data_IF_933731512867
#
_entry.id   IF_933731512867
#
_cell.length_a   1.000
_cell.length_b   1.000
_cell.length_c   1.000
_cell.angle_alpha   90.00
_cell.angle_beta   90.00
_cell.angle_gamma   90.00
#
_symmetry.space_group_name_H-M   'P 1'
#
loop_
_entity.id
_entity.type
_entity.pdbx_description
1 polymer ?
#
# COMPACT_ATOMS: atom_id res chain seq x y z
N UNK A 1 -2.79 -21.75 -16.57
CA UNK A 1 -4.35 -21.98 -15.74
C UNK A 1 -3.94 -21.16 -14.13
N UNK A 2 -4.71 -20.37 -13.67
CA UNK A 2 -4.59 -19.66 -12.44
C UNK A 2 -4.42 -20.72 -11.26
N UNK A 3 -3.34 -20.54 -10.69
CA UNK A 3 -2.82 -21.14 -9.55
C UNK A 3 -3.89 -21.04 -8.04
N UNK A 4 -4.64 -20.29 -8.30
CA UNK A 4 -5.59 -20.15 -6.88
C UNK A 4 -6.72 -21.74 -7.25
N UNK A 5 -6.45 -22.25 -5.97
CA UNK A 5 -7.59 -23.30 -5.80
C UNK A 5 -8.31 -23.14 -4.73
N UNK A 6 -9.48 -24.18 -4.28
CA UNK A 6 -9.80 -24.63 -2.72
C UNK A 6 -9.78 -25.29 -2.24
N UNK A 7 -9.53 -25.17 -0.50
CA UNK A 7 -8.85 -26.25 -0.16
C UNK A 7 -9.75 -26.42 1.27
N UNK A 8 -10.67 -25.16 1.41
CA UNK A 8 -11.62 -25.47 2.00
C UNK A 8 -12.79 -24.90 1.94
N UNK A 9 -14.26 -25.28 1.94
CA UNK A 9 -15.45 -24.43 1.64
C UNK A 9 -16.36 -24.51 2.83
N UNK A 10 -17.41 -23.43 3.84
CA UNK A 10 -18.25 -23.37 4.39
C UNK A 10 -19.18 -22.65 3.86
N UNK A 11 -20.69 -23.49 3.63
CA UNK A 11 -21.37 -22.17 3.12
C UNK A 11 -22.77 -22.41 3.75
N UNK A 12 -23.36 -21.96 4.52
CA UNK A 12 -24.27 -21.86 5.03
C UNK A 12 -25.93 -21.35 4.42
N UNK A 13 -26.66 -22.06 4.29
CA UNK A 13 -28.17 -21.18 3.82
C UNK A 13 -28.84 -20.84 4.97
N UNK A 14 -29.28 -19.40 5.23
CA UNK A 14 -30.01 -18.35 5.86
C UNK A 14 -31.14 -17.75 4.95
N UNK A 15 -31.98 -18.42 5.89
CA UNK A 15 -33.70 -17.78 5.31
C UNK A 15 -33.69 -16.31 5.44
N UNK A 16 -32.87 -15.80 6.46
CA UNK A 16 -33.22 -14.41 6.95
C UNK A 16 -33.41 -14.39 8.56
N UNK A 17 -33.68 -15.70 9.07
CA UNK A 17 -34.04 -15.75 10.75
C UNK A 17 -33.05 -16.65 11.09
N UNK A 18 -32.91 -18.09 10.33
CA UNK A 18 -32.15 -19.27 10.85
C UNK A 18 -31.58 -19.95 10.06
N UNK A 19 -30.45 -20.64 10.29
CA UNK A 19 -29.40 -21.45 9.22
C UNK A 19 -29.88 -22.45 8.79
N UNK A 20 -31.08 -23.25 8.03
CA UNK A 20 -31.77 -23.85 7.25
C UNK A 20 -30.93 -24.72 6.60
N UNK A 21 -29.85 -24.66 6.25
CA UNK A 21 -28.95 -26.10 5.53
C UNK A 21 -27.39 -25.26 5.79
N UNK A 22 -26.58 -26.56 5.79
CA UNK A 22 -25.19 -26.38 5.36
C UNK A 22 -24.01 -27.20 4.94
N UNK A 23 -23.13 -27.06 4.13
CA UNK A 23 -22.66 -27.57 3.87
C UNK A 23 -20.51 -27.19 4.11
N UNK A 24 -19.87 -28.18 4.89
CA UNK A 24 -18.49 -27.52 4.97
C UNK A 24 -17.67 -28.85 4.48
N UNK A 25 -16.46 -28.59 4.19
CA UNK A 25 -15.48 -29.62 3.21
C UNK A 25 -14.55 -29.34 3.42
N UNK A 26 -13.00 -30.28 3.84
CA UNK A 26 -11.51 -29.89 3.07
C UNK A 26 -11.69 -30.31 1.92
N UNK A 27 -11.28 -29.55 0.79
CA UNK A 27 -11.25 -29.80 -0.52
C UNK A 27 -9.79 -30.36 -0.94
N UNK A 28 -9.50 -31.24 -1.53
CA UNK A 28 -8.51 -31.39 -2.36
C UNK A 28 -8.13 -30.75 -3.69
N UNK A 29 -6.77 -29.73 -3.57
CA UNK A 29 -6.76 -28.53 -4.67
C UNK A 29 -6.26 -28.95 -5.65
N UNK A 30 -5.50 -30.38 -5.87
CA UNK A 30 -5.26 -31.45 -6.46
C UNK A 30 -3.94 -30.85 -6.97
N UNK A 31 -2.73 -30.25 -6.04
CA UNK A 31 -1.68 -29.69 -6.30
C UNK A 31 -1.28 -29.48 -4.67
N UNK A 32 -0.16 -28.98 -4.69
CA UNK A 32 0.75 -28.67 -3.52
C UNK A 32 0.20 -27.53 -2.83
N UNK A 33 -0.20 -27.39 -1.57
CA UNK A 33 -0.61 -26.01 -0.99
C UNK A 33 0.58 -25.20 -0.98
N UNK A 34 0.74 -24.14 -1.10
CA UNK A 34 1.38 -22.86 -0.69
C UNK A 34 1.87 -23.04 0.98
N UNK A 35 2.72 -22.42 1.10
CA UNK A 35 3.53 -22.99 2.67
C UNK A 35 2.84 -22.02 2.98
N UNK A 36 2.74 -20.43 2.95
CA UNK A 36 2.15 -19.62 3.47
C UNK A 36 0.73 -19.95 3.82
N UNK A 37 0.10 -20.30 2.90
CA UNK A 37 -1.72 -20.89 3.06
C UNK A 37 -1.53 -21.40 4.41
N UNK A 38 -0.39 -22.89 4.05
CA UNK A 38 -0.44 -23.83 5.26
C UNK A 38 -0.49 -22.86 6.89
N UNK A 39 0.18 -22.16 7.01
CA UNK A 39 0.49 -21.03 7.77
C UNK A 39 -0.46 -20.26 8.64
N UNK A 40 -1.17 -20.04 7.46
CA UNK A 40 -2.45 -18.68 7.68
C UNK A 40 -3.77 -19.59 8.29
N UNK A 41 -4.07 -20.59 7.31
CA UNK A 41 -5.10 -21.57 7.79
C UNK A 41 -5.35 -22.96 8.79
N UNK A 42 -3.81 -23.49 8.70
CA UNK A 42 -3.36 -24.42 9.26
C UNK A 42 -3.78 -25.64 8.52
N UNK A 43 -4.27 -25.68 7.28
CA UNK A 43 -4.55 -26.64 6.87
C UNK A 43 -3.18 -27.13 5.61
N UNK A 44 -2.96 -28.36 5.96
CA UNK A 44 -1.66 -28.89 5.44
C UNK A 44 -2.22 -29.85 4.10
N UNK A 45 -1.16 -30.17 2.98
CA UNK A 45 -1.27 -30.91 2.46
C UNK A 45 -1.65 -32.35 2.76
N UNK A 46 -1.11 -32.60 4.15
CA UNK A 46 -1.93 -34.43 4.56
C UNK A 46 -3.34 -34.54 4.75
N UNK A 47 -3.94 -32.97 5.35
CA UNK A 47 -4.99 -33.18 5.90
C UNK A 47 -6.27 -32.71 4.00
N UNK A 48 -5.32 -32.15 3.14
CA UNK A 48 -6.65 -32.61 2.03
C UNK A 48 -6.21 -33.58 1.13
N UNK A 49 -5.32 -34.49 1.50
CA UNK A 49 -4.57 -35.80 0.09
C UNK A 49 -6.04 -36.78 0.36
N UNK A 50 -6.72 -36.46 1.14
CA UNK A 50 -7.72 -38.18 1.57
C UNK A 50 -9.45 -37.44 1.33
N UNK A 51 -9.18 -35.66 1.00
CA UNK A 51 -10.32 -34.94 1.14
C UNK A 51 -11.13 -34.71 -1.01
N UNK A 52 -12.58 -34.87 -0.48
CA UNK A 52 -12.79 -34.64 -1.96
C UNK A 52 -12.64 -33.67 -2.57
N UNK A 53 -12.55 -34.07 -4.05
CA UNK A 53 -11.83 -32.76 -5.01
C UNK A 53 -13.12 -31.95 -5.55
N UNK A 54 -13.26 -30.91 -5.81
CA UNK A 54 -13.77 -29.77 -5.88
C UNK A 54 -15.41 -30.62 -7.53
N UNK A 55 -14.82 -31.26 -7.84
CA UNK A 55 -16.22 -31.66 -8.99
C UNK A 55 -17.09 -32.75 -8.40
N UNK A 56 -16.57 -33.39 -7.23
CA UNK A 56 -17.30 -34.11 -6.28
C UNK A 56 -18.19 -33.85 -5.40
N UNK A 57 -17.94 -32.02 -5.18
CA UNK A 57 -19.08 -31.63 -4.53
C UNK A 57 -19.40 -30.57 -4.84
N UNK A 58 -19.13 -30.33 -6.10
CA UNK A 58 -20.03 -29.57 -7.40
C UNK A 58 -21.19 -29.08 -7.34
N UNK A 59 -21.91 -30.36 -7.43
CA UNK A 59 -23.39 -30.46 -7.32
C UNK A 59 -24.00 -30.22 -6.10
N UNK A 60 -23.71 -30.62 -5.10
CA UNK A 60 -24.01 -30.00 -3.35
C UNK A 60 -24.06 -28.40 -3.60
N UNK A 61 -22.47 -27.72 -3.91
CA UNK A 61 -22.66 -26.65 -3.82
C UNK A 61 -23.50 -25.39 -4.62
N UNK A 62 -23.82 -26.24 -5.99
CA UNK A 62 -24.61 -25.80 -6.88
C UNK A 62 -26.45 -25.53 -5.73
N UNK A 63 -26.75 -27.09 -5.35
CA UNK A 63 -28.10 -26.84 -4.82
C UNK A 63 -28.26 -26.18 -3.72
N UNK A 64 -26.91 -26.04 -2.52
CA UNK A 64 -27.40 -25.59 -1.56
C UNK A 64 -27.19 -23.66 -1.79
N UNK A 65 -26.85 -23.47 -2.96
CA UNK A 65 -27.23 -21.70 -3.40
C UNK A 65 -27.39 -21.62 -4.27
N UNK A 66 -28.91 -22.20 -4.57
CA UNK A 66 -29.50 -22.08 -5.66
C UNK A 66 -30.99 -21.34 -5.12
N UNK A 67 -31.31 -20.37 -5.98
CA UNK A 67 -32.41 -19.21 -5.77
C UNK A 67 -31.71 -18.12 -4.89
N UNK A 68 -30.52 -18.40 -4.45
CA UNK A 68 -30.16 -17.90 -2.90
C UNK A 68 -29.43 -16.27 -3.46
N UNK A 69 -29.15 -15.70 -2.60
CA UNK A 69 -28.09 -14.37 -2.87
C UNK A 69 -26.68 -14.89 -1.85
N UNK A 70 -25.54 -15.02 -2.74
CA UNK A 70 -24.11 -15.65 -1.74
C UNK A 70 -23.69 -14.24 -1.33
N UNK A 71 -23.82 -14.51 0.34
CA UNK A 71 -23.36 -13.65 1.08
C UNK A 71 -21.95 -14.04 1.77
N UNK A 72 -20.79 -12.88 1.29
CA UNK A 72 -19.46 -13.10 2.34
C UNK A 72 -18.85 -11.52 2.41
N UNK A 73 -17.92 -12.07 3.26
CA UNK A 73 -17.10 -10.84 3.91
C UNK A 73 -16.21 -10.50 3.01
N UNK A 74 -15.91 -9.63 1.81
CA UNK A 74 -15.33 -9.49 0.98
C UNK A 74 -15.90 -10.28 -0.09
N UNK A 75 -16.90 -10.29 -0.44
CA UNK A 75 -17.50 -11.44 -1.14
C UNK A 75 -16.85 -11.92 -2.47
N UNK A 76 -16.26 -10.57 -3.52
CA UNK A 76 -16.31 -11.05 -5.04
C UNK A 76 -14.49 -11.96 -4.89
N UNK A 77 -14.41 -12.07 -3.87
CA UNK A 77 -12.90 -12.68 -3.51
C UNK A 77 -13.81 -14.44 -3.45
N UNK A 78 -14.51 -14.69 -2.99
CA UNK A 78 -15.28 -16.21 -2.67
C UNK A 78 -15.94 -16.61 -3.86
N UNK A 79 -16.56 -15.42 -4.51
CA UNK A 79 -17.41 -15.80 -5.60
C UNK A 79 -16.72 -15.86 -6.67
N UNK A 80 -15.69 -14.98 -7.22
CA UNK A 80 -14.63 -15.39 -8.14
C UNK A 80 -13.83 -16.55 -7.91
N UNK A 81 -13.47 -17.16 -7.06
CA UNK A 81 -12.75 -18.39 -6.67
C UNK A 81 -14.08 -19.76 -6.71
N UNK A 82 -15.08 -19.39 -6.45
CA UNK A 82 -16.22 -20.64 -7.17
C UNK A 82 -16.37 -20.82 -8.70
N UNK A 83 -16.41 -19.31 -8.87
CA UNK A 83 -16.85 -19.33 -10.54
C UNK A 83 -15.38 -19.75 -11.39
N UNK A 84 -13.97 -19.77 -10.56
CA UNK A 84 -13.11 -20.19 -11.23
C UNK A 84 -13.27 -21.82 -11.19
N UNK A 85 -13.47 -22.48 -9.94
CA UNK A 85 -13.46 -23.93 -10.03
C UNK A 85 -14.20 -24.57 -10.78
N UNK A 86 -16.23 -23.67 -11.12
CA UNK A 86 -16.83 -24.38 -11.92
C UNK A 86 -16.50 -24.39 -13.26
N UNK A 87 -16.31 -23.14 -13.87
CA UNK A 87 -15.28 -22.82 -15.10
C UNK A 87 -14.05 -24.16 -15.48
N UNK A 88 -13.39 -24.42 -14.48
CA UNK A 88 -12.69 -25.80 -14.75
C UNK A 88 -14.18 -27.10 -15.01
N UNK A 89 -14.57 -26.91 -14.71
CA UNK A 89 -15.64 -27.92 -15.09
C UNK A 89 -16.47 -28.15 -16.70
N UNK A 90 -16.44 -26.68 -16.99
CA UNK A 90 -16.87 -26.20 -18.10
C UNK A 90 -18.43 -25.80 -17.55
N UNK A 91 -18.90 -25.37 -16.78
CA UNK A 91 -19.92 -25.12 -15.75
C UNK A 91 -19.67 -23.13 -15.54
N UNK A 92 -20.86 -22.68 -16.00
CA UNK A 92 -20.96 -21.49 -15.63
C UNK A 92 -21.80 -20.81 -14.22
N UNK A 93 -21.33 -20.81 -13.27
CA UNK A 93 -21.68 -20.43 -12.30
C UNK A 93 -22.02 -19.01 -12.01
N UNK A 94 -23.19 -18.81 -11.88
CA UNK A 94 -23.83 -17.34 -11.64
C UNK A 94 -24.82 -17.28 -10.27
N UNK A 95 -24.77 -15.96 -9.43
CA UNK A 95 -25.21 -15.67 -8.27
C UNK A 95 -25.25 -14.61 -7.83
N UNK A 96 -26.62 -13.85 -7.94
CA UNK A 96 -26.03 -12.32 -6.61
C UNK A 96 -25.05 -12.42 -5.76
N UNK A 97 -24.37 -11.16 -5.69
CA UNK A 97 -23.89 -11.32 -4.30
C UNK A 97 -24.13 -10.26 -3.11
N UNK A 98 -23.79 -10.27 -2.19
CA UNK A 98 -23.83 -9.22 -1.16
C UNK A 98 -22.37 -9.48 -0.49
N UNK A 99 -21.49 -8.14 -0.70
CA UNK A 99 -20.31 -7.90 0.87
C UNK A 99 -20.79 -7.41 2.07
N UNK A 100 -20.30 -8.40 3.04
CA UNK A 100 -20.32 -7.50 3.96
C UNK A 100 -19.47 -6.35 4.84
N UNK A 101 -18.69 -6.22 4.09
CA UNK A 101 -17.35 -5.33 4.32
C UNK A 101 -18.54 -4.22 3.88
N UNK A 102 -18.84 -3.99 2.74
CA UNK A 102 -19.59 -2.69 2.10
C UNK A 102 -20.85 -2.46 3.13
N UNK A 103 -21.48 -3.50 3.28
CA UNK A 103 -22.40 -3.26 3.84
C UNK A 103 -22.41 -2.67 5.67
N UNK A 104 -21.48 -2.92 6.39
CA UNK A 104 -20.77 -3.15 7.61
C UNK A 104 -20.06 -1.37 7.59
N UNK A 105 -19.69 -0.92 6.40
CA UNK A 105 -19.24 0.44 6.09
C UNK A 105 -20.38 1.55 6.37
N UNK A 106 -21.57 1.27 5.55
CA UNK A 106 -22.73 1.83 6.08
C UNK A 106 -23.33 1.72 6.64
N UNK A 107 -23.71 0.41 7.41
CA UNK A 107 -24.45 0.85 8.38
C UNK A 107 -23.57 0.75 10.03
N UNK A 108 -22.46 0.72 9.79
CA UNK A 108 -21.74 0.83 10.93
C UNK A 108 -20.15 1.94 11.11
N UNK A 109 -20.61 3.06 10.55
CA UNK A 109 -20.08 4.03 10.38
C UNK A 109 -18.46 3.97 11.30
N UNK A 110 -18.90 4.04 12.25
CA UNK A 110 -17.88 4.54 13.52
C UNK A 110 -16.93 3.49 13.50
N UNK A 111 -17.07 2.15 12.86
CA UNK A 111 -16.00 0.73 13.16
C UNK A 111 -14.44 1.32 13.04
N UNK A 112 -13.77 1.23 13.54
CA UNK A 112 -12.12 1.36 13.26
C UNK A 112 -11.54 0.45 12.25
N UNK A 113 -12.38 -0.91 12.21
CA UNK A 113 -11.78 -1.41 10.84
C UNK A 113 -12.92 -2.76 11.06
N UNK A 114 -12.98 -3.14 9.56
CA UNK A 114 -14.06 -3.76 8.84
C UNK A 114 -13.54 -5.33 8.65
N UNK A 115 -12.25 -5.41 9.14
CA UNK A 115 -11.53 -6.67 9.05
C UNK A 115 -12.35 -7.76 9.63
N UNK A 116 -12.96 -8.65 9.20
CA UNK A 116 -14.00 -10.14 9.84
C UNK A 116 -13.75 -10.34 11.47
N UNK A 117 -12.21 -10.49 11.45
CA UNK A 117 -11.67 -10.77 12.79
C UNK A 117 -11.80 -9.51 13.87
N UNK A 118 -11.55 -8.15 13.38
CA UNK A 118 -11.92 -7.23 13.90
C UNK A 118 -13.12 -6.58 14.17
N UNK A 119 -13.66 -6.79 13.36
CA UNK A 119 -15.37 -6.23 13.59
C UNK A 119 -16.13 -7.12 14.28
N UNK A 120 -15.84 -8.36 14.10
CA UNK A 120 -16.76 -9.34 15.02
C UNK A 120 -16.15 -8.90 16.59
N UNK A 121 -15.19 -8.72 16.72
CA UNK A 121 -14.49 -8.35 18.24
C UNK A 121 -15.43 -7.25 18.98
N UNK A 122 -15.20 -6.35 17.98
CA UNK A 122 -16.10 -4.72 18.72
C UNK A 122 -17.49 -5.27 18.53
N UNK A 123 -18.11 -6.03 17.76
CA UNK A 123 -18.99 -6.03 17.71
C UNK A 123 -20.13 -7.44 18.73
N UNK A 124 -19.07 -7.89 19.37
CA UNK A 124 -19.26 -9.31 20.65
C UNK A 124 -19.95 -10.32 20.12
N UNK A 125 -19.23 -10.66 18.14
CA UNK A 125 -19.82 -11.77 17.59
C UNK A 125 -18.87 -13.05 17.84
N UNK A 126 -19.28 -14.26 18.07
CA UNK A 126 -17.89 -15.40 18.37
C UNK A 126 -17.35 -15.45 17.32
N UNK A 127 -15.86 -15.79 17.59
CA UNK A 127 -15.05 -16.23 16.61
C UNK A 127 -14.22 -17.35 16.86
N UNK A 128 -14.98 -18.43 16.50
CA UNK A 128 -14.19 -19.83 16.54
C UNK A 128 -13.47 -20.16 15.75
N UNK A 129 -12.14 -21.03 15.56
CA UNK A 129 -11.20 -20.94 14.40
C UNK A 129 -11.13 -20.12 13.19
N UNK A 130 -10.59 -18.82 13.94
CA UNK A 130 -9.94 -17.91 13.02
C UNK A 130 -9.05 -18.55 11.95
N UNK A 131 -9.71 -18.33 10.83
CA UNK A 131 -8.61 -18.56 8.69
C UNK A 131 -9.13 -20.22 9.00
N UNK A 132 -10.23 -20.86 9.42
CA UNK A 132 -10.97 -21.82 8.66
C UNK A 132 -12.09 -21.67 8.22
N UNK A 133 -12.44 -21.93 7.27
CA UNK A 133 -13.88 -21.47 6.36
C UNK A 133 -14.80 -21.71 7.07
N UNK A 134 -15.06 -22.56 8.35
CA UNK A 134 -16.63 -23.10 9.00
C UNK A 134 -16.79 -21.92 9.96
N UNK A 135 -15.42 -21.32 10.82
CA UNK A 135 -15.40 -19.91 11.93
C UNK A 135 -15.84 -19.17 11.18
N UNK A 136 -15.09 -18.49 10.19
CA UNK A 136 -15.34 -17.31 9.14
C UNK A 136 -16.99 -17.45 8.68
N UNK A 137 -17.16 -18.44 8.14
CA UNK A 137 -18.44 -18.34 7.46
C UNK A 137 -19.69 -18.23 8.58
N UNK A 138 -19.50 -18.71 9.98
CA UNK A 138 -20.71 -18.60 10.64
C UNK A 138 -20.40 -17.22 11.49
N UNK A 139 -18.90 -16.26 11.82
CA UNK A 139 -19.10 -15.36 12.00
C UNK A 139 -19.93 -14.20 10.46
N UNK A 140 -19.90 -14.52 10.24
CA UNK A 140 -20.37 -13.92 9.05
C UNK A 140 -21.94 -13.92 8.50
N UNK A 141 -21.92 -15.28 9.37
CA UNK A 141 -24.09 -15.17 9.19
C UNK A 141 -24.47 -14.42 10.53
N UNK A 142 -23.43 -14.35 11.59
CA UNK A 142 -24.00 -14.04 12.66
C UNK A 142 -23.59 -11.91 12.51
N UNK A 143 -22.73 -11.62 11.88
CA UNK A 143 -22.54 -10.15 11.06
C UNK A 143 -23.43 -9.92 10.39
N UNK A 144 -24.07 -10.63 9.35
CA UNK A 144 -25.13 -10.60 8.52
C UNK A 144 -26.61 -10.17 8.87
N UNK A 145 -26.59 -10.85 9.71
CA UNK A 145 -27.80 -11.09 10.47
C UNK A 145 -28.33 -9.36 11.80
N UNK A 146 -27.23 -9.22 12.09
CA UNK A 146 -27.05 -7.70 12.46
C UNK A 146 -26.86 -6.59 11.76
N UNK A 147 -26.24 -7.13 10.94
CA UNK A 147 -26.74 -5.53 9.50
C UNK A 147 -27.83 -5.28 9.42
N UNK A 148 -28.67 -6.50 8.90
CA UNK A 148 -30.28 -7.40 8.81
C UNK A 148 -31.14 -6.45 10.17
N UNK A 149 -31.26 -6.50 11.02
CA UNK A 149 -31.91 -5.93 12.22
C UNK A 149 -31.08 -4.29 12.29
N UNK A 150 -30.19 -4.06 11.75
CA UNK A 150 -29.88 -2.43 11.72
C UNK A 150 -30.65 -1.60 10.47
N UNK A 151 -30.94 -2.60 9.32
CA UNK A 151 -31.33 -2.07 8.27
C UNK A 151 -32.28 -1.79 8.26
N UNK A 152 -33.55 -1.33 9.04
CA UNK A 152 -35.11 -1.41 9.22
C UNK A 152 -35.85 -0.88 8.29
N UNK A 153 -35.24 -0.36 7.21
CA UNK A 153 -36.23 0.44 5.79
C UNK A 153 -35.73 -1.35 4.94
N UNK A 154 -34.52 -1.85 4.75
CA UNK A 154 -34.35 -2.60 3.87
C UNK A 154 -33.81 -1.94 2.78
N UNK A 155 -33.45 -0.81 2.38
CA UNK A 155 -33.07 0.34 1.84
C UNK A 155 -31.42 -0.41 1.27
N UNK A 156 -30.55 -0.76 2.56
CA UNK A 156 -29.39 -1.03 2.15
C UNK A 156 -29.26 -2.34 1.78
N UNK A 157 -30.12 -3.41 1.76
CA UNK A 157 -30.02 -4.65 1.63
C UNK A 157 -30.26 -4.87 -0.13
N UNK A 158 -30.98 -3.81 -0.50
CA UNK A 158 -31.97 -3.28 -2.13
C UNK A 158 -30.12 -3.30 -2.96
N UNK A 159 -29.56 -2.37 -2.44
CA UNK A 159 -28.68 -1.74 -3.03
C UNK A 159 -27.15 -2.25 -2.75
N UNK A 160 -27.30 -3.30 -2.07
CA UNK A 160 -26.26 -3.78 -1.81
C UNK A 160 -26.34 -5.48 -2.70
N UNK A 161 -27.13 -5.94 -3.34
CA UNK A 161 -27.57 -7.01 -3.41
C UNK A 161 -26.50 -6.33 -5.39
N UNK A 162 -26.14 -6.83 -5.49
CA UNK A 162 -24.73 -7.04 -6.83
C UNK A 162 -25.76 -7.78 -7.87
N UNK A 163 -26.36 -7.70 -8.83
CA UNK A 163 -26.24 -8.54 -9.91
C UNK A 163 -25.27 -8.65 -11.02
N UNK A 164 -24.75 -9.86 -10.69
CA UNK A 164 -23.64 -10.17 -10.93
C UNK A 164 -24.49 -10.93 -12.27
N UNK A 165 -24.78 -9.82 -13.47
CA UNK A 165 -25.18 -10.13 -14.57
C UNK A 165 -24.14 -10.59 -15.32
N UNK A 166 -22.76 -9.94 -15.06
CA UNK A 166 -21.69 -9.97 -16.05
C UNK A 166 -20.62 -10.96 -15.32
N UNK A 167 -20.23 -12.06 -15.48
CA UNK A 167 -19.19 -12.36 -15.12
C UNK A 167 -17.95 -11.37 -15.79
N UNK A 168 -17.01 -10.81 -14.90
CA UNK A 168 -15.87 -10.00 -15.85
C UNK A 168 -16.15 -10.83 -17.15
N UNK A 169 -15.55 -10.46 -18.36
CA UNK A 169 -15.50 -10.85 -19.87
C UNK A 169 -14.32 -11.63 -19.41
N UNK A 170 -14.62 -13.04 -19.98
CA UNK A 170 -13.54 -13.95 -20.29
C UNK A 170 -11.77 -13.38 -20.37
N UNK A 171 -11.86 -12.49 -21.23
CA UNK A 171 -10.56 -11.94 -21.55
C UNK A 171 -9.78 -10.44 -20.07
N UNK A 172 -10.94 -10.49 -19.31
CA UNK A 172 -10.37 -9.43 -18.22
C UNK A 172 -10.33 -10.87 -17.15
N UNK A 173 -10.98 -12.09 -17.39
CA UNK A 173 -10.53 -12.62 -16.20
C UNK A 173 -9.28 -13.61 -16.77
N UNK A 174 -8.54 -13.82 -17.97
CA UNK A 174 -7.81 -14.02 -18.33
C UNK A 174 -6.59 -13.50 -18.26
N UNK A 175 -6.43 -11.79 -17.82
CA UNK A 175 -5.54 -11.16 -17.62
C UNK A 175 -5.63 -11.26 -16.09
N UNK A 176 -6.25 -11.49 -15.22
CA UNK A 176 -5.94 -11.38 -13.80
C UNK A 176 -4.71 -12.96 -13.23
N UNK A 177 -5.07 -13.71 -14.18
CA UNK A 177 -4.89 -15.24 -14.18
C UNK A 177 -2.92 -15.12 -13.95
N UNK A 178 -2.42 -15.64 -12.83
CA UNK A 178 -0.88 -15.71 -12.75
C UNK A 178 -0.38 -14.03 -12.81
N UNK A 179 -1.08 -13.04 -11.54
CA UNK A 179 -1.10 -11.70 -10.93
C UNK A 179 -0.64 -11.92 -9.52
N UNK A 180 0.26 -11.50 -9.17
CA UNK A 180 0.85 -11.83 -7.95
C UNK A 180 0.31 -11.28 -6.82
N UNK A 181 -0.39 -11.70 -5.49
CA UNK A 181 -0.70 -10.55 -4.31
C UNK A 181 0.47 -10.48 -3.77
N UNK A 182 1.49 -9.54 -4.55
CA UNK A 182 2.31 -8.95 -3.87
C UNK A 182 2.59 -7.82 -4.21
N UNK A 183 3.35 -6.91 -3.54
CA UNK A 183 3.62 -5.23 -3.64
C UNK A 183 4.58 -5.57 -4.88
N UNK A 184 4.25 -4.39 -5.49
CA UNK A 184 5.25 -3.90 -7.08
C UNK A 184 4.42 -3.10 -7.44
N UNK A 185 4.20 -2.60 -9.02
CA UNK A 185 3.73 -1.53 -10.07
C UNK A 185 3.72 -2.66 -11.19
N UNK A 186 2.37 -1.79 -11.54
CA UNK A 186 1.74 -3.00 -12.40
C UNK A 186 1.50 -1.65 -13.73
N UNK A 187 0.98 -2.64 -15.03
CA UNK A 187 0.71 -2.01 -16.13
C UNK A 187 -0.14 -2.41 -16.95
N UNK A 188 -1.03 -1.46 -17.65
CA UNK A 188 -1.93 -1.76 -18.08
C UNK A 188 -1.99 -1.48 -19.34
N UNK A 189 -1.91 -2.19 -20.77
CA UNK A 189 -1.77 -2.15 -21.86
C UNK A 189 -3.11 -2.38 -22.89
N UNK A 190 -3.47 -1.62 -23.70
CA UNK A 190 -4.45 -2.03 -24.94
C UNK A 190 -3.77 -3.21 -25.56
N UNK A 191 -4.57 -3.45 -26.46
CA UNK A 191 -4.50 -4.92 -27.72
C UNK A 191 -3.32 -3.95 -28.68
N UNK A 192 -3.23 -3.17 -28.91
CA UNK A 192 -2.16 -2.35 -29.59
C UNK A 192 -0.47 -2.83 -28.90
N UNK A 193 -0.97 -2.64 -27.47
CA UNK A 193 0.39 -2.44 -26.98
C UNK A 193 0.74 -1.32 -26.24
N UNK A 194 0.43 0.11 -26.61
CA UNK A 194 -0.28 1.19 -25.79
C UNK A 194 -0.38 1.23 -24.03
N UNK A 195 0.75 1.76 -23.47
CA UNK A 195 -0.08 2.33 -22.41
C UNK A 195 -0.73 2.79 -21.77
N UNK A 196 -1.72 2.23 -20.77
CA UNK A 196 -3.19 3.52 -20.68
C UNK A 196 -2.66 3.29 -19.04
N UNK A 197 -2.52 2.56 -18.08
CA UNK A 197 -2.59 2.83 -17.26
C UNK A 197 -1.53 2.31 -16.38
N UNK A 198 -0.49 2.81 -15.27
CA UNK A 198 0.26 2.16 -14.41
C UNK A 198 0.01 3.17 -13.11
N UNK A 199 0.66 2.23 -12.29
CA UNK A 199 0.29 2.21 -10.89
C UNK A 199 1.00 1.18 -9.71
N UNK A 200 1.38 1.81 -8.39
CA UNK A 200 1.76 0.52 -7.13
C UNK A 200 0.65 0.14 -6.67
N UNK A 201 1.36 -1.05 -6.12
CA UNK A 201 0.16 -1.43 -4.95
C UNK A 201 0.73 -2.55 -4.56
N UNK A 202 0.12 -2.76 -2.85
CA UNK A 202 0.63 -3.46 -1.78
C UNK A 202 0.04 -4.71 -2.32
N UNK A 203 -0.84 -5.02 -3.10
CA UNK A 203 -1.27 -6.10 -3.52
C UNK A 203 -1.75 -6.17 -5.33
N UNK A 204 -0.98 -6.68 -6.19
CA UNK A 204 -1.01 -5.91 -7.72
C UNK A 204 -2.43 -6.58 -8.22
N UNK A 205 -2.07 -8.45 -7.88
CA UNK A 205 -3.88 -8.85 -8.18
C UNK A 205 -4.86 -8.32 -7.42
N UNK A 206 -5.16 -8.19 -6.29
CA UNK A 206 -6.42 -7.15 -6.01
C UNK A 206 -6.62 -5.95 -6.38
N UNK A 207 -5.68 -4.78 -7.12
CA UNK A 207 -6.12 -4.06 -7.34
C UNK A 207 -6.09 -3.73 -8.53
N UNK A 208 -5.57 -4.40 -9.72
CA UNK A 208 -5.82 -4.99 -11.26
C UNK A 208 -7.25 -5.31 -11.27
N UNK A 209 -7.83 -6.29 -10.02
CA UNK A 209 -9.08 -7.17 -9.73
C UNK A 209 -10.59 -5.87 -9.49
N UNK A 210 -10.01 -5.10 -8.82
CA UNK A 210 -10.48 -3.41 -8.32
C UNK A 210 -11.13 -3.16 -9.74
N UNK A 211 -9.82 -2.42 -10.56
CA UNK A 211 -10.09 -2.02 -11.58
C UNK A 211 -10.97 -2.96 -12.53
N UNK A 212 -10.98 -3.93 -12.61
CA UNK A 212 -12.07 -4.76 -13.41
C UNK A 212 -13.01 -4.61 -13.25
N UNK A 213 -13.81 -4.70 -11.83
CA UNK A 213 -14.67 -5.22 -10.87
C UNK A 213 -15.78 -3.47 -10.65
N UNK A 214 -14.93 -2.61 -10.82
CA UNK A 214 -15.33 -0.95 -10.79
C UNK A 214 -16.00 -0.49 -11.74
N UNK A 215 -17.24 0.39 -11.49
CA UNK A 215 -17.79 0.98 -11.80
C UNK A 215 -17.66 2.25 -12.29
N UNK A 216 -16.62 2.73 -11.77
CA UNK A 216 -16.44 3.68 -12.22
C UNK A 216 -15.91 4.49 -13.61
N UNK A 217 -16.07 5.49 -14.06
CA UNK A 217 -15.74 5.90 -15.59
C UNK A 217 -14.68 5.81 -16.01
N UNK A 218 -13.46 5.72 -15.12
CA UNK A 218 -11.96 5.43 -15.82
C UNK A 218 -11.71 3.86 -15.34
N UNK A 219 -12.45 3.49 -14.53
CA UNK A 219 -11.99 1.71 -14.82
C UNK A 219 -12.85 1.30 -15.74
N UNK A 220 -14.20 1.57 -15.77
CA UNK A 220 -15.12 0.96 -16.96
C UNK A 220 -14.37 1.48 -18.35
N UNK A 221 -13.61 2.20 -18.94
CA UNK A 221 -12.88 2.51 -20.14
C UNK A 221 -11.71 1.75 -20.44
N UNK A 222 -11.00 1.20 -18.76
CA UNK A 222 -9.82 0.27 -18.85
C UNK A 222 -10.35 -1.03 -19.29
N UNK A 223 -11.54 -1.19 -18.42
CA UNK A 223 -12.06 -2.99 -19.09
C UNK A 223 -12.34 -3.08 -20.12
N UNK A 224 -12.79 -1.59 -21.06
CA UNK A 224 -13.00 -2.09 -22.43
C UNK A 224 -11.73 -2.00 -23.50
N UNK A 225 -10.46 -0.97 -23.13
CA UNK A 225 -9.48 -1.01 -23.47
C UNK A 225 -8.52 -2.16 -23.43
N UNK A 226 -8.54 -2.55 -22.29
CA UNK A 226 -6.90 -3.48 -21.38
C UNK A 226 -7.53 -4.94 -22.37
N UNK A 227 -5.90 -5.14 -23.08
CA UNK A 227 -5.31 -6.31 -23.71
C UNK A 227 -4.24 -7.02 -23.00
N UNK A 228 -3.28 -6.47 -22.32
CA UNK A 228 -2.25 -7.08 -21.51
C UNK A 228 -2.14 -6.62 -19.68
N UNK A 229 -1.92 -7.17 -18.86
CA UNK A 229 -1.55 -6.54 -17.77
C UNK A 229 0.29 -7.13 -17.31
N UNK A 230 0.86 -5.99 -17.21
CA UNK A 230 2.11 -6.39 -17.15
C UNK A 230 2.56 -6.02 -15.43
N UNK A 231 3.75 -6.95 -14.98
CA UNK A 231 4.10 -6.51 -13.34
C UNK A 231 5.01 -6.74 -13.05
N UNK A 232 6.04 -5.70 -11.93
CA UNK A 232 7.13 -6.13 -11.91
C UNK A 232 7.55 -6.16 -10.24
N UNK A 233 7.31 -6.76 -9.24
CA UNK A 233 7.85 -6.73 -8.08
C UNK A 233 8.99 -5.83 -7.10
N UNK A 234 8.80 -5.82 -6.63
CA UNK A 234 9.19 -3.93 -6.12
C UNK A 234 10.20 -4.14 -4.74
N UNK A 235 9.59 -5.56 -3.64
CA UNK A 235 10.17 -5.63 -2.52
C UNK A 235 9.57 -4.54 -1.52
N UNK A 236 9.34 -3.22 -1.80
CA UNK A 236 9.34 -2.53 -0.72
C UNK A 236 8.43 -1.40 -1.47
N UNK A 237 7.51 -0.62 -0.85
CA UNK A 237 6.89 0.86 -1.54
C UNK A 237 7.71 1.48 -1.76
N UNK A 238 8.70 1.79 -1.14
CA UNK A 238 9.49 3.50 -1.43
C UNK A 238 10.09 2.97 -2.76
N UNK A 239 10.47 1.57 -3.39
CA UNK A 239 10.92 1.41 -4.61
C UNK A 239 9.87 1.38 -5.90
N UNK A 240 8.82 1.24 -5.09
CA UNK A 240 7.30 1.21 -5.97
C UNK A 240 6.81 2.52 -6.51
N UNK A 241 7.36 3.56 -5.35
CA UNK A 241 7.02 4.77 -5.07
C UNK A 241 7.61 5.63 -6.33
N UNK A 242 8.83 5.25 -6.36
CA UNK A 242 10.21 5.85 -6.83
C UNK A 242 9.74 5.65 -8.15
N UNK A 243 10.15 4.66 -8.73
CA UNK A 243 9.05 3.73 -9.75
C UNK A 243 8.38 4.25 -10.55
N UNK A 244 7.02 4.35 -10.06
CA UNK A 244 6.06 5.05 -10.46
C UNK A 244 6.32 6.42 -10.62
N UNK A 245 6.77 7.41 -9.87
CA UNK A 245 6.92 8.78 -9.87
C UNK A 245 7.83 9.20 -11.32
N UNK A 246 9.28 8.18 -11.34
CA UNK A 246 9.58 8.00 -12.36
C UNK A 246 9.10 8.26 -14.02
N UNK A 247 8.15 6.92 -14.07
CA UNK A 247 7.86 6.36 -15.01
C UNK A 247 6.48 7.30 -15.96
N UNK A 248 6.14 7.96 -14.58
CA UNK A 248 4.85 8.25 -14.63
C UNK A 248 5.26 10.03 -15.26
N UNK A 249 6.78 10.48 -15.12
CA UNK A 249 7.21 11.75 -15.22
C UNK A 249 7.44 12.01 -16.90
N UNK A 250 7.56 10.43 -17.37
CA UNK A 250 8.70 10.03 -19.17
C UNK A 250 7.09 9.95 -19.81
N UNK A 251 6.28 9.44 -19.18
CA UNK A 251 4.89 9.41 -19.84
C UNK A 251 3.95 10.33 -19.62
N UNK A 252 4.02 10.99 -20.39
CA UNK A 252 3.10 12.33 -20.34
C UNK A 252 1.47 12.38 -20.63
N UNK A 253 1.09 10.84 -21.50
CA UNK A 253 -0.06 10.53 -22.03
C UNK A 253 -0.70 10.05 -21.14
N UNK A 254 -0.48 10.24 -19.61
CA UNK A 254 -0.73 8.82 -18.86
C UNK A 254 -1.55 9.73 -17.62
N UNK A 255 -0.90 11.36 -17.66
CA UNK A 255 -1.17 12.59 -16.71
C UNK A 255 -3.01 12.55 -16.50
N UNK A 256 -3.88 12.43 -17.52
CA UNK A 256 -5.16 12.40 -17.22
C UNK A 256 -5.94 11.27 -16.28
N UNK A 257 -5.41 10.10 -16.25
CA UNK A 257 -5.48 9.37 -15.58
C UNK A 257 -5.45 9.35 -13.59
N UNK A 258 -4.60 10.50 -13.51
CA UNK A 258 -3.71 10.32 -12.63
C UNK A 258 -5.15 11.19 -11.56
N UNK A 259 -5.15 10.50 -10.46
CA UNK A 259 -5.73 11.46 -9.45
C UNK A 259 -4.40 12.97 -9.26
N UNK A 260 -5.62 13.89 -9.04
CA UNK A 260 -4.30 15.15 -9.10
C UNK A 260 -3.02 14.92 -8.83
N UNK A 261 -2.03 15.42 -9.18
CA UNK A 261 -0.46 15.62 -9.11
C UNK A 261 -0.50 16.08 -7.40
N UNK A 262 0.35 15.64 -6.74
CA UNK A 262 0.49 15.96 -5.67
C UNK A 262 1.48 16.94 -6.25
N UNK A 263 1.44 18.46 -5.52
CA UNK A 263 2.45 19.43 -5.87
C UNK A 263 3.18 19.68 -4.55
N UNK A 264 4.28 20.16 -4.57
CA UNK A 264 5.36 20.53 -3.58
C UNK A 264 5.40 22.24 -3.91
N UNK A 265 4.60 23.12 -3.70
CA UNK A 265 4.65 23.98 -3.54
C UNK A 265 5.69 24.82 -2.71
N UNK A 266 6.13 24.62 -1.37
CA UNK A 266 6.98 24.75 -0.67
C UNK A 266 8.58 24.61 -0.05
N UNK A 267 9.25 24.83 -0.26
CA UNK A 267 10.50 24.80 -0.03
C UNK A 267 11.76 24.96 1.36
N UNK A 268 12.36 24.21 1.97
CA UNK A 268 13.14 24.46 2.99
C UNK A 268 14.21 25.07 1.73
N UNK A 269 14.72 26.49 2.63
CA UNK A 269 16.20 26.90 2.17
C UNK A 269 16.75 27.59 3.04
N UNK A 270 18.61 27.36 2.85
CA UNK A 270 19.41 27.84 3.62
C UNK A 270 20.05 29.07 3.20
N UNK A 271 20.04 30.00 3.73
CA UNK A 271 21.26 31.26 3.30
C UNK A 271 21.75 32.08 4.31
N UNK A 272 22.73 32.86 4.32
CA UNK A 272 23.63 33.22 4.93
C UNK A 272 23.08 34.77 5.68
N UNK A 273 23.03 35.29 6.66
CA UNK A 273 22.50 36.40 7.07
C UNK A 273 24.12 37.29 7.32
N UNK A 274 24.04 38.80 7.13
CA UNK A 274 24.96 39.91 7.44
C UNK A 274 25.93 39.26 8.14
N UNK A 275 25.60 38.76 9.08
CA UNK A 275 26.43 38.49 10.28
C UNK A 275 27.19 37.04 10.27
N UNK A 276 26.99 36.32 8.87
CA UNK A 276 27.61 35.09 8.38
C UNK A 276 26.88 33.93 9.01
N UNK A 277 25.88 34.11 10.03
CA UNK A 277 25.27 32.39 10.90
C UNK A 277 23.89 32.11 9.32
N UNK A 278 23.95 31.22 9.41
CA UNK A 278 23.03 30.10 8.38
C UNK A 278 21.85 29.84 9.35
N UNK A 279 20.75 30.35 8.04
CA UNK A 279 19.11 30.62 8.68
C UNK A 279 18.67 29.82 7.62
N UNK A 280 17.94 28.99 8.41
CA UNK A 280 16.44 28.14 7.50
C UNK A 280 15.00 28.71 7.91
N UNK A 281 14.59 28.79 6.84
CA UNK A 281 13.82 29.49 6.36
C UNK A 281 12.53 28.56 5.21
N UNK A 282 11.10 28.66 5.69
CA UNK A 282 10.15 27.79 4.31
C UNK A 282 9.63 28.63 3.69
N UNK A 283 9.74 28.75 2.14
CA UNK A 283 9.93 29.36 1.07
C UNK A 283 8.99 29.26 0.14
N UNK A 284 7.98 29.83 -0.63
CA UNK A 284 7.44 29.62 -1.69
C UNK A 284 8.22 28.86 -2.82
N UNK A 285 8.43 27.66 -3.36
CA UNK A 285 9.71 27.11 -4.19
C UNK A 285 9.47 27.69 -5.69
N UNK A 286 8.93 28.33 -6.22
CA UNK A 286 8.86 28.89 -7.22
C UNK A 286 9.89 30.23 -7.01
N UNK A 287 10.50 30.78 -5.98
CA UNK A 287 11.25 31.51 -5.66
C UNK A 287 12.85 31.10 -4.83
N UNK A 288 12.58 30.12 -4.56
CA UNK A 288 13.67 28.99 -4.13
C UNK A 288 15.01 28.43 -5.29
N UNK A 289 16.11 29.31 -5.09
CA UNK A 289 16.88 29.15 -5.67
C UNK A 289 17.70 27.45 -5.67
N UNK A 290 18.00 27.11 -4.21
CA UNK A 290 18.57 25.47 -4.08
C UNK A 290 17.78 25.29 -2.71
N UNK A 291 16.80 24.07 -3.43
CA UNK A 291 15.70 23.87 -2.96
C UNK A 291 16.65 22.70 -1.70
N UNK A 292 16.72 22.91 -0.41
CA UNK A 292 17.13 21.73 0.30
C UNK A 292 15.91 20.34 0.84
N UNK A 293 14.93 20.65 0.72
CA UNK A 293 13.93 19.67 1.00
C UNK A 293 12.23 20.59 0.35
N UNK A 294 11.73 19.50 -0.31
CA UNK A 294 10.56 20.43 -0.45
C UNK A 294 9.05 19.71 -0.17
N UNK A 295 7.42 20.26 0.01
CA UNK A 295 6.71 20.21 0.91
C UNK A 295 5.14 20.59 -0.01
N UNK A 296 3.98 19.37 0.16
CA UNK A 296 3.02 19.73 0.00
C UNK A 296 2.22 21.06 0.85
N UNK A 297 2.52 21.09 1.86
CA UNK A 297 2.30 22.52 2.81
C UNK A 297 3.00 23.24 3.42
N UNK A 298 3.14 24.76 4.00
CA UNK A 298 3.69 25.24 4.81
C UNK A 298 3.56 24.42 5.74
N UNK A 299 2.42 24.10 6.38
CA UNK A 299 2.66 23.44 7.90
C UNK A 299 3.72 22.21 8.00
N UNK A 300 4.29 21.47 6.83
CA UNK A 300 4.75 20.66 7.07
C UNK A 300 6.02 21.21 6.98
N UNK A 301 6.34 21.78 5.95
CA UNK A 301 7.75 22.46 5.84
C UNK A 301 8.15 23.21 7.44
N UNK A 302 7.55 23.93 7.96
CA UNK A 302 7.23 24.50 9.40
C UNK A 302 7.63 23.80 10.50
N UNK A 303 6.89 22.30 10.63
CA UNK A 303 7.23 21.40 11.35
C UNK A 303 8.60 21.04 11.45
N UNK A 304 9.20 20.01 10.34
CA UNK A 304 9.61 20.07 10.00
C UNK A 304 11.33 21.05 10.63
N UNK A 305 11.05 22.21 10.04
CA UNK A 305 12.16 23.16 10.68
C UNK A 305 12.26 23.53 12.35
N UNK A 306 10.85 23.42 12.70
CA UNK A 306 10.85 23.25 14.23
C UNK A 306 11.40 22.29 15.16
N UNK A 307 11.33 21.01 14.71
CA UNK A 307 11.56 19.95 15.29
C UNK A 307 13.29 19.86 14.83
N UNK A 308 13.75 20.74 13.59
CA UNK A 308 15.23 20.55 13.79
C UNK A 308 15.70 22.03 15.01
N UNK A 309 14.92 22.74 14.79
CA UNK A 309 15.67 24.04 15.76
C UNK A 309 15.16 23.61 17.03
N UNK A 310 14.72 22.55 17.57
CA UNK A 310 14.75 22.15 19.14
C UNK A 310 15.62 21.59 19.36
N UNK A 311 15.64 20.25 18.65
CA UNK A 311 16.63 19.09 18.41
C UNK A 311 17.98 20.02 18.42
N UNK A 312 18.39 20.56 17.57
CA UNK A 312 19.59 21.13 17.49
C UNK A 312 20.15 22.48 17.86
N UNK A 313 18.72 22.45 19.22
CA UNK A 313 19.22 23.67 19.77
C UNK A 313 19.34 25.31 18.93
N UNK A 314 18.81 25.16 17.39
CA UNK A 314 19.17 26.40 16.67
C UNK A 314 18.29 27.74 17.27
N UNK A 315 18.80 28.60 16.49
CA UNK A 315 18.35 29.99 17.21
C UNK A 315 16.37 30.07 16.25
N UNK A 316 15.62 30.28 17.44
CA UNK A 316 14.32 30.60 16.64
C UNK A 316 14.12 32.20 16.12
N UNK A 317 14.68 32.66 16.38
CA UNK A 317 14.89 34.15 15.53
C UNK A 317 15.51 34.25 14.20
N UNK A 318 17.04 33.40 14.20
CA UNK A 318 17.05 33.16 12.93
C UNK A 318 16.39 32.15 11.82
N UNK A 319 15.36 31.44 12.85
CA UNK A 319 14.99 30.82 11.68
C UNK A 319 13.37 31.03 11.49
N UNK A 320 12.84 32.45 12.05
CA UNK A 320 11.88 32.80 11.71
C UNK A 320 10.19 32.46 12.66
N UNK A 321 10.83 32.03 13.88
CA UNK A 321 9.85 31.61 14.54
C UNK A 321 9.68 32.71 15.56
N UNK A 322 10.72 33.56 16.05
CA UNK A 322 10.66 34.40 16.91
C UNK A 322 10.68 35.99 16.10
N UNK A 323 10.10 36.98 16.62
CA UNK A 323 10.20 38.21 16.47
C UNK A 323 10.35 39.18 17.54
N UNK A 324 11.35 38.47 19.04
CA UNK A 324 11.42 39.47 19.90
C UNK A 324 12.83 40.43 19.36
N UNK A 325 12.85 41.47 19.82
CA UNK A 325 13.69 42.40 19.49
C UNK A 325 14.78 42.11 20.38
N UNK A 326 15.14 41.95 21.71
CA UNK A 326 15.81 41.24 22.64
C UNK A 326 15.74 40.02 22.65
N UNK A 327 16.18 39.08 23.60
CA UNK A 327 16.62 37.68 23.86
C UNK A 327 15.38 37.12 23.42
N UNK A 328 15.08 36.02 23.64
CA UNK A 328 13.59 35.35 23.14
C UNK A 328 13.69 34.20 24.38
N UNK A 329 12.64 33.32 24.46
CA UNK A 329 12.25 32.53 25.33
C UNK A 329 13.15 31.39 25.60
N UNK A 330 13.53 30.86 24.17
CA UNK A 330 14.41 30.06 23.98
C UNK A 330 15.85 30.22 24.89
N UNK A 331 16.59 31.34 24.99
CA UNK A 331 17.91 32.05 25.17
C UNK A 331 17.16 31.96 27.08
N UNK A 332 16.17 32.62 27.43
CA UNK A 332 16.25 32.66 28.97
C UNK A 332 16.39 31.48 29.34
N UNK A 333 15.54 30.46 28.53
CA UNK A 333 15.54 29.03 29.57
C UNK A 333 17.18 28.29 29.12
N UNK A 334 18.23 28.43 28.41
CA UNK A 334 18.95 28.17 28.37
C UNK A 334 19.26 26.80 27.51
N UNK A 335 18.24 26.74 26.57
CA UNK A 335 18.16 26.23 25.24
C UNK A 335 18.39 26.67 23.17
N UNK A 336 18.78 27.96 23.64
CA UNK A 336 20.07 28.70 22.61
C UNK A 336 20.95 29.68 23.29
N UNK A 337 22.00 28.92 22.40
CA UNK A 337 23.11 29.81 22.97
C UNK A 337 23.47 31.56 22.79
N UNK A 338 22.03 31.97 22.04
CA UNK A 338 22.35 33.55 21.66
C UNK A 338 22.77 33.93 20.22
N UNK A 339 22.87 32.94 19.43
CA UNK A 339 23.73 33.16 18.07
C UNK A 339 22.94 34.62 17.47
N UNK A 340 21.64 35.19 17.52
CA UNK A 340 20.97 36.02 16.82
C UNK A 340 21.60 37.81 17.66
N UNK A 341 22.13 37.39 18.97
CA UNK A 341 22.64 38.41 19.27
C UNK A 341 24.20 38.65 18.95
N UNK A 342 24.64 37.79 18.56
CA UNK A 342 26.34 37.26 19.27
C UNK A 342 26.81 36.79 19.91
N UNK A 343 26.26 36.26 20.87
CA UNK A 343 26.90 35.76 22.20
C UNK A 343 27.36 34.34 21.33
N UNK A 344 27.04 33.78 21.00
CA UNK A 344 27.44 32.71 20.23
C UNK A 344 28.50 32.34 18.42
N UNK A 345 29.16 32.03 18.86
CA UNK A 345 30.22 32.24 17.44
C UNK A 345 29.78 31.33 16.36
N UNK A 346 30.19 31.91 15.02
CA UNK A 346 29.27 31.89 13.72
C UNK A 346 29.43 30.28 13.35
N UNK A 347 30.52 29.87 13.65
CA UNK A 347 31.21 28.63 13.06
C UNK A 347 30.93 27.75 14.07
N UNK A 348 30.37 27.75 15.21
CA UNK A 348 29.51 26.87 16.44
C UNK A 348 28.52 26.37 15.90
N UNK A 349 27.67 27.99 15.59
CA UNK A 349 25.95 27.72 15.30
C UNK A 349 25.72 26.89 13.88
N UNK A 350 26.70 27.86 12.69
CA UNK A 350 26.74 27.03 11.66
C UNK A 350 27.28 25.49 11.73
N UNK A 351 27.97 25.12 12.06
CA UNK A 351 27.99 23.73 12.39
C UNK A 351 26.94 22.46 13.00
N UNK A 352 26.10 23.38 13.59
CA UNK A 352 24.84 22.67 14.23
C UNK A 352 23.92 22.64 13.08
N UNK A 353 23.89 23.20 12.62
CA UNK A 353 22.90 23.77 11.62
C UNK A 353 23.18 23.01 10.13
N UNK A 354 24.18 22.43 10.15
CA UNK A 354 24.84 21.75 9.33
C UNK A 354 24.25 19.91 9.40
N UNK A 355 24.63 19.65 10.98
CA UNK A 355 24.55 18.55 11.62
C UNK A 355 23.06 18.51 11.43
N UNK A 356 21.94 19.50 11.68
CA UNK A 356 20.53 19.54 11.68
C UNK A 356 20.55 18.83 10.11
N UNK A 357 21.02 19.51 9.25
CA UNK A 357 20.57 19.08 7.84
C UNK A 357 21.12 18.26 6.90
N UNK A 358 22.13 17.56 7.26
CA UNK A 358 22.94 16.41 7.32
C UNK A 358 21.96 15.28 7.89
N UNK A 359 21.29 15.44 8.84
CA UNK A 359 19.85 14.38 9.46
C UNK A 359 18.55 14.82 8.53
N UNK A 360 18.63 15.47 8.38
CA UNK A 360 17.15 15.62 7.92
C UNK A 360 17.17 15.59 6.50
N UNK A 361 17.97 15.97 5.36
CA UNK A 361 18.03 15.91 4.18
C UNK A 361 19.25 14.82 3.58
N UNK A 362 19.30 14.96 2.14
CA UNK A 362 20.12 13.93 2.00
C UNK A 362 21.52 14.60 1.50
N UNK A 363 21.63 16.10 1.59
CA UNK A 363 22.64 17.33 0.89
C UNK A 363 24.20 16.21 1.74
N UNK A 364 24.89 16.03 0.96
CA UNK A 364 26.49 15.22 1.00
C UNK A 364 26.43 14.35 1.86
N UNK A 365 24.87 13.28 1.64
CA UNK A 365 25.16 11.84 2.18
C UNK A 365 25.75 11.16 1.36
N UNK A 366 26.78 10.04 1.62
CA UNK A 366 26.81 8.79 1.03
C UNK A 366 26.26 7.72 1.71
N UNK A 367 25.37 7.03 1.18
CA UNK A 367 24.81 5.33 2.11
C UNK A 367 23.56 4.67 1.03
N UNK A 368 23.30 3.47 1.24
CA UNK A 368 22.47 2.40 0.97
C UNK A 368 21.72 2.40 1.94
N UNK A 369 20.33 2.49 1.56
CA UNK A 369 18.71 2.35 2.49
C UNK A 369 18.72 0.99 2.16
N UNK A 370 18.61 0.27 3.04
CA UNK A 370 18.12 -1.73 3.12
C UNK A 370 17.33 -1.86 3.54
N UNK A 371 15.88 -3.21 2.75
CA UNK A 371 14.32 -3.18 3.24
C UNK A 371 14.84 -4.72 2.91
N UNK A 372 13.53 -5.08 2.78
CA UNK A 372 13.16 -5.92 2.63
C UNK A 372 13.28 -6.76 0.61
N UNK A 373 13.54 -7.78 0.06
CA UNK A 373 13.66 -7.77 -1.19
C UNK A 373 12.20 -8.26 -1.76
N UNK A 374 12.21 -8.66 -3.36
CA UNK A 374 11.04 -9.41 -3.32
C UNK A 374 10.67 -11.01 -2.99
N UNK A 375 11.87 -11.44 -2.57
CA UNK A 375 11.54 -12.48 -2.13
C UNK A 375 12.13 -12.66 -0.48
N UNK A 376 12.41 -13.52 0.26
CA UNK A 376 12.69 -14.34 1.52
C UNK A 376 14.28 -14.00 1.29
N UNK A 377 14.79 -14.54 0.22
CA UNK A 377 16.05 -14.71 0.33
C UNK A 377 16.56 -13.39 -0.52
N UNK A 378 16.40 -12.42 -0.44
CA UNK A 378 16.72 -10.74 -1.39
C UNK A 378 16.62 -9.82 -0.37
N UNK A 379 17.48 -8.33 -0.37
CA UNK A 379 17.48 -7.31 0.05
C UNK A 379 17.47 -6.32 -0.90
N UNK A 380 16.00 -5.37 -0.88
CA UNK A 380 16.35 -4.03 -1.61
C UNK A 380 17.58 -3.63 -1.17
N UNK A 381 18.32 -2.29 -2.23
CA UNK A 381 19.25 -1.27 -1.50
C UNK A 381 19.18 -0.28 -2.55
N UNK A 382 18.56 0.97 -1.92
CA UNK A 382 18.91 1.97 -2.45
C UNK A 382 20.02 2.95 -2.45
N UNK A 383 20.58 3.10 -3.53
CA UNK A 383 22.16 3.43 -3.52
C UNK A 383 21.84 5.23 -3.70
N UNK A 384 22.49 5.98 -2.65
CA UNK A 384 22.24 7.01 -2.62
C UNK A 384 23.90 8.07 -2.20
N UNK A 385 24.22 8.70 -3.22
CA UNK A 385 25.43 9.34 -3.37
C UNK A 385 25.65 10.69 -3.70
N UNK A 386 26.20 11.31 -2.36
CA UNK A 386 26.69 12.71 -2.71
C UNK A 386 25.07 13.44 -2.91
N UNK A 387 24.34 13.20 -1.58
CA UNK A 387 23.06 13.50 -1.56
C UNK A 387 21.95 13.16 -2.86
N UNK A 388 22.53 12.86 -3.89
CA UNK A 388 21.61 12.02 -4.86
C UNK A 388 21.29 10.37 -5.35
N UNK A 389 19.64 10.23 -5.78
CA UNK A 389 19.67 8.67 -5.58
C UNK A 389 20.49 8.28 -7.05
N UNK A 390 20.84 7.35 -6.85
CA UNK A 390 21.69 6.70 -8.35
C UNK A 390 20.55 5.48 -8.81
N UNK A 391 20.01 5.29 -8.05
CA UNK A 391 19.47 3.77 -8.61
C UNK A 391 18.92 3.15 -7.15
N UNK A 392 18.53 1.69 -7.59
CA UNK A 392 18.10 0.30 -6.58
C UNK A 392 18.96 -0.99 -7.02
N UNK A 393 19.11 -1.73 -6.57
CA UNK A 393 19.24 -3.25 -6.43
C UNK A 393 18.72 -3.97 -5.65
N UNK A 394 18.77 -5.51 -5.98
CA UNK A 394 18.17 -6.55 -5.55
C UNK A 394 19.39 -7.13 -5.05
N UNK A 395 19.89 -7.64 -3.65
CA UNK A 395 21.12 -8.48 -3.29
C UNK A 395 20.93 -9.65 -2.68
N UNK A 396 21.63 -10.57 -2.26
CA UNK A 396 21.46 -12.16 -2.00
C UNK A 396 21.56 -11.87 -0.21
N UNK A 397 21.02 -12.06 0.52
CA UNK A 397 21.40 -12.28 2.20
C UNK A 397 22.54 -11.91 2.19
N UNK A 398 23.45 -12.63 1.76
CA UNK A 398 24.90 -13.22 2.11
C UNK A 398 26.03 -12.13 1.32
N UNK A 399 25.51 -11.07 0.54
CA UNK A 399 25.73 -10.19 -0.26
C UNK A 399 26.57 -8.88 0.37
N UNK A 400 27.70 -9.30 0.36
CA UNK A 400 28.58 -8.36 0.48
C UNK A 400 28.43 -7.22 -0.13
N UNK A 401 28.20 -6.17 0.82
CA UNK A 401 27.92 -3.94 0.15
C UNK A 401 29.23 -3.80 0.27
N UNK A 402 29.56 -3.60 -1.31
CA UNK A 402 30.98 -3.08 -1.69
C UNK A 402 30.63 -1.91 -2.73
N UNK A 403 30.65 -1.07 -3.17
CA UNK A 403 30.00 0.34 -3.85
C UNK A 403 30.52 -0.26 -5.36
N UNK A 404 31.75 -1.06 -5.81
CA UNK A 404 32.06 -1.21 -7.18
C UNK A 404 31.13 -2.69 -7.71
N UNK A 405 30.26 -3.44 -7.05
CA UNK A 405 29.36 -4.43 -7.31
C UNK A 405 28.10 -4.04 -6.90
N UNK A 406 27.79 -3.39 -6.09
CA UNK A 406 26.66 -2.27 -5.93
C UNK A 406 26.09 -1.85 -7.41
N UNK A 407 27.02 -1.08 -8.07
CA UNK A 407 26.87 -0.32 -9.53
C UNK A 407 26.81 -1.26 -10.33
N UNK A 408 27.11 -2.89 -10.87
CA UNK A 408 27.02 -3.35 -11.60
C UNK A 408 25.53 -4.20 -11.77
N UNK A 409 24.69 -4.13 -10.76
CA UNK A 409 23.69 -4.40 -10.40
C UNK A 409 22.36 -3.58 -10.20
N UNK A 410 23.12 -2.14 -10.19
CA UNK A 410 22.21 -1.05 -10.06
C UNK A 410 21.29 -0.90 -11.13
N UNK A 411 19.46 -0.85 -11.03
CA UNK A 411 18.98 -0.24 -12.04
C UNK A 411 19.19 1.46 -11.69
N UNK A 412 19.40 2.17 -12.82
CA UNK A 412 19.61 3.49 -12.24
C UNK A 412 18.15 4.26 -12.48
N UNK A 413 18.51 4.93 -11.60
CA UNK A 413 16.83 6.15 -11.21
C UNK A 413 17.60 7.67 -11.52
N UNK A 414 16.78 8.58 -12.41
CA UNK A 414 16.70 9.80 -12.03
C UNK A 414 16.77 10.83 -11.46
N UNK A 415 17.28 11.46 -10.30
CA UNK A 415 17.66 12.41 -9.26
C UNK A 415 16.51 13.55 -9.64
N UNK A 416 15.78 14.04 -8.86
CA UNK A 416 15.24 15.19 -8.89
C UNK A 416 14.78 15.35 -7.17
N UNK A 417 14.16 16.64 -7.31
CA UNK A 417 13.63 17.27 -5.61
C UNK A 417 12.25 16.52 -5.12
N UNK A 418 11.50 15.89 -6.12
CA UNK A 418 10.52 14.97 -5.91
C UNK A 418 11.00 13.91 -5.63
N UNK A 419 12.02 12.89 -6.02
CA UNK A 419 12.28 11.99 -5.76
C UNK A 419 13.02 11.98 -4.42
N UNK A 420 14.15 13.28 -3.89
CA UNK A 420 14.68 13.35 -2.90
C UNK A 420 13.76 13.43 -1.78
N UNK A 421 12.58 14.38 -1.97
CA UNK A 421 11.53 14.29 -0.98
C UNK A 421 10.60 12.71 -0.46
N UNK A 422 10.24 12.10 -1.65
CA UNK A 422 10.10 10.93 -1.17
C UNK A 422 10.87 10.09 -0.13
N UNK A 423 12.27 10.04 -0.32
CA UNK A 423 13.36 9.69 0.50
C UNK A 423 13.13 9.71 1.63
N UNK A 424 13.25 10.87 2.10
CA UNK A 424 13.89 12.35 3.31
C UNK A 424 12.26 11.80 3.85
N UNK A 425 11.07 12.21 3.63
CA UNK A 425 9.94 11.62 3.95
C UNK A 425 9.80 10.26 4.43
N UNK A 426 10.16 9.50 3.44
CA UNK A 426 10.58 7.72 3.98
C UNK A 426 11.16 7.65 5.57
N UNK A 427 12.68 8.28 4.91
CA UNK A 427 13.60 8.05 6.62
C UNK A 427 13.20 8.37 7.69
N UNK A 428 12.29 9.66 7.61
CA UNK A 428 11.64 10.41 8.34
C UNK A 428 10.58 9.33 9.57
N UNK A 429 9.67 8.90 8.48
CA UNK A 429 8.63 8.21 8.69
C UNK A 429 8.71 6.34 9.23
N UNK A 430 9.71 6.15 8.56
CA UNK A 430 10.14 4.73 8.90
C UNK A 430 11.73 5.08 10.20
N UNK A 431 11.52 5.28 11.13
CA UNK A 431 12.97 5.60 11.95
C UNK A 431 14.42 4.38 12.28
N UNK A 432 13.65 3.09 11.99
CA UNK A 432 14.16 2.28 11.47
C UNK A 432 14.42 1.58 10.59
N UNK A 433 14.22 2.20 9.48
CA UNK A 433 15.34 1.99 8.21
C UNK A 433 16.48 1.75 8.01
N UNK A 434 17.40 0.87 7.95
CA UNK A 434 18.91 0.51 7.69
C UNK A 434 19.27 1.35 6.86
N UNK A 435 20.07 2.07 7.41
CA UNK A 435 20.95 2.83 6.73
C UNK A 435 22.43 2.30 6.95
N UNK A 436 23.36 2.43 5.87
CA UNK A 436 24.74 2.16 6.05
C UNK A 436 25.15 2.60 5.13
N UNK A 437 26.62 3.46 5.74
CA UNK A 437 27.28 4.13 4.76
C UNK A 437 28.12 3.20 4.30
N UNK A 438 28.10 3.64 3.00
CA UNK A 438 29.25 2.72 2.37
C UNK A 438 31.09 3.91 1.65
N UNK A 439 31.85 3.20 2.21
CA UNK A 439 33.47 4.19 2.12
C UNK A 439 33.58 3.42 0.06
N UNK A 440 34.31 4.08 0.07
CA UNK A 440 34.93 4.46 -1.15
C UNK A 440 35.65 2.87 -1.25
#
# INVERSE_FOLDING_TARGET
>A
MGEEAITEIAIYRFDGREVTDRFISLINPERKIDDFVVRLTGISNKMVRQAPKFYEVAKRIVEITEGCILVAHNASFDYRILCLEFRRLGFEYQRNTICTVEMSQRLLPDEPSYSLGKLSRSLGIPLSDRHRANGDAMATVHLFKLLLEKDTQKIALSEFVKQNLSTLPIHLLSLLDGLPNQLGIYYLYDKSGKLLFLSKSKNIYKRVNEHFTSEGKRDLFLQKQVGKVMYELTGTLLIATLKETEELQVQSSLRKYRKKKKTYPFALVCHKNKKGYLCLSVVLRAGAKEPLAIFESKEEGLNLLFEMTERYGLCTKLNGFSQARTYCYNHSIGKCAGACMGDEEVESYNQRVQEALAHYTLTGRTFVIMDKGRTVHEKSVILIEDGRLKGYAFVALNYQLSKPILEKHLTPMTHNSEMAHLIEHYLRTHPLAKQIAIKD
#
